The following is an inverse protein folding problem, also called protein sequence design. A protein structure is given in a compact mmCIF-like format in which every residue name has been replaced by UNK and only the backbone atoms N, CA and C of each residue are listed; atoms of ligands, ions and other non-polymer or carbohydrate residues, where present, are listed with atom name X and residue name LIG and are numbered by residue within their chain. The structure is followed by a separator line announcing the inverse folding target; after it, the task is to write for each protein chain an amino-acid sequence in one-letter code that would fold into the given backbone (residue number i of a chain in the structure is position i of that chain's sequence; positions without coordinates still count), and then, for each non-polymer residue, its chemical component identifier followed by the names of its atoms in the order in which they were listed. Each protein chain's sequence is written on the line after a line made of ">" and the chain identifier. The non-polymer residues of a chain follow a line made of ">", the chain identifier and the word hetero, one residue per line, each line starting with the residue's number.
data_IF_383222846462
#
_entry.id   IF_383222846462
#
_cell.length_a   1.000
_cell.length_b   1.000
_cell.length_c   1.000
_cell.angle_alpha   90.00
_cell.angle_beta   90.00
_cell.angle_gamma   90.00
#
_symmetry.space_group_name_H-M   'P 1'
#
loop_
_entity.id
_entity.type
_entity.pdbx_description
1 polymer ?
#
# COMPACT_ATOMS: atom_id res chain seq x y z
N UNK A 1 7.25 -15.52 8.82
CA UNK A 1 6.01 -14.74 9.80
C UNK A 1 7.24 -13.44 9.89
N UNK A 2 8.06 -13.15 10.45
CA UNK A 2 8.29 -12.20 11.30
C UNK A 2 8.84 -10.95 10.16
N UNK A 3 8.99 -10.77 8.99
CA UNK A 3 9.06 -10.16 8.06
C UNK A 3 8.22 -9.28 7.98
N UNK A 4 6.94 -10.74 7.46
CA UNK A 4 5.14 -9.79 7.34
C UNK A 4 5.09 -8.88 8.30
N UNK A 5 5.10 -9.33 9.54
CA UNK A 5 4.50 -8.18 10.56
C UNK A 5 5.41 -6.54 10.71
N UNK A 6 6.86 -6.82 10.40
CA UNK A 6 7.74 -6.00 10.45
C UNK A 6 7.16 -4.81 9.16
N UNK A 7 6.70 -5.23 8.01
CA UNK A 7 6.32 -4.77 7.39
C UNK A 7 5.51 -3.66 7.24
N UNK A 8 4.25 -4.00 8.22
CA UNK A 8 2.94 -3.25 8.64
C UNK A 8 2.74 -2.65 9.87
N UNK A 9 3.87 -2.94 11.08
CA UNK A 9 3.84 -2.30 12.41
C UNK A 9 2.98 -3.17 12.93
N UNK A 10 2.21 -3.86 12.90
CA UNK A 10 0.84 -3.80 12.99
C UNK A 10 1.28 -5.66 13.73
N UNK A 11 0.28 -5.81 14.39
CA UNK A 11 0.47 -7.38 14.88
C UNK A 11 -0.92 -8.64 13.86
N UNK A 12 -1.05 -7.57 12.88
CA UNK A 12 -2.78 -8.29 12.41
C UNK A 12 -3.54 -8.52 12.68
N UNK A 13 -4.21 -9.66 12.22
CA UNK A 13 -5.37 -10.04 12.45
C UNK A 13 -5.88 -11.50 11.47
N UNK A 14 -7.03 -11.86 10.95
CA UNK A 14 -7.33 -13.03 10.05
C UNK A 14 -6.63 -12.78 9.07
N UNK A 15 -5.96 -11.47 8.43
CA UNK A 15 -5.33 -10.96 7.20
C UNK A 15 -3.95 -11.76 7.20
N UNK A 16 -3.22 -11.79 8.07
CA UNK A 16 -1.59 -12.27 8.32
C UNK A 16 -2.02 -13.70 8.21
N UNK A 17 -3.19 -14.33 9.22
CA UNK A 17 -3.39 -15.77 9.31
C UNK A 17 -3.59 -16.66 7.55
N UNK A 18 -3.95 -15.61 6.79
CA UNK A 18 -4.88 -16.19 5.51
C UNK A 18 -3.84 -15.62 4.21
N UNK A 19 -3.03 -14.91 4.30
CA UNK A 19 -1.73 -14.32 3.49
C UNK A 19 -0.64 -14.22 3.80
N UNK A 20 0.00 -14.55 4.77
CA UNK A 20 1.45 -14.70 5.29
C UNK A 20 2.54 -15.64 4.30
N UNK A 21 2.45 -16.83 4.44
CA UNK A 21 2.75 -17.46 3.33
C UNK A 21 3.06 -17.40 2.46
N UNK A 22 2.02 -16.46 1.46
CA UNK A 22 2.01 -15.83 0.14
C UNK A 22 2.94 -14.67 0.04
N UNK A 23 2.71 -13.61 1.27
CA UNK A 23 3.07 -12.71 1.08
C UNK A 23 4.59 -13.10 1.09
N UNK A 24 5.45 -14.01 2.09
CA UNK A 24 6.46 -14.31 2.64
C UNK A 24 7.18 -14.83 0.95
N UNK A 25 6.61 -15.73 0.38
CA UNK A 25 6.64 -16.34 -1.23
C UNK A 25 7.46 -14.95 -2.02
N UNK A 26 6.55 -14.21 -2.16
CA UNK A 26 6.13 -12.87 -2.65
C UNK A 26 7.86 -11.83 -2.54
N UNK A 27 7.80 -11.17 -1.04
CA UNK A 27 9.07 -11.20 -0.53
C UNK A 27 10.43 -11.06 -1.24
N UNK A 28 10.35 -12.64 -0.79
CA UNK A 28 11.14 -13.65 -1.36
C UNK A 28 11.95 -13.19 -3.38
N UNK A 29 10.91 -12.69 -4.10
CA UNK A 29 10.99 -12.79 -5.07
C UNK A 29 11.32 -11.04 -5.00
N UNK A 30 11.47 -10.22 -4.22
CA UNK A 30 12.08 -8.72 -4.24
C UNK A 30 13.31 -8.89 -3.95
N UNK A 31 13.74 -9.66 -3.31
CA UNK A 31 15.39 -9.58 -2.50
C UNK A 31 16.06 -8.53 -3.09
N UNK A 32 16.22 -8.06 -4.63
CA UNK A 32 16.94 -7.00 -5.15
C UNK A 32 16.55 -5.68 -4.72
N UNK A 33 14.71 -5.49 -4.12
CA UNK A 33 14.36 -4.24 -3.72
C UNK A 33 14.41 -4.50 -2.18
N UNK A 34 14.77 -5.07 -1.53
CA UNK A 34 14.40 -5.42 -0.33
C UNK A 34 15.04 -4.19 0.32
N UNK A 35 16.02 -3.58 0.34
CA UNK A 35 16.61 -2.29 1.31
C UNK A 35 15.45 -1.56 0.87
N UNK A 36 15.27 -1.32 0.03
CA UNK A 36 14.13 0.22 -0.25
C UNK A 36 13.00 0.13 0.77
N UNK A 37 12.45 -0.88 1.22
CA UNK A 37 11.48 -1.13 2.45
C UNK A 37 12.35 -1.05 4.07
N UNK A 38 13.94 -0.68 3.72
CA UNK A 38 14.42 0.17 5.14
C UNK A 38 14.23 1.40 4.82
N UNK A 39 13.96 2.31 3.54
CA UNK A 39 13.79 3.66 3.54
C UNK A 39 13.08 3.76 4.37
N UNK A 40 13.06 5.36 5.42
CA UNK A 40 12.24 5.91 6.00
C UNK A 40 11.00 5.92 5.50
N UNK A 41 9.69 5.77 5.35
CA UNK A 41 8.30 5.71 4.96
C UNK A 41 8.49 6.80 5.87
N UNK A 42 7.91 8.14 5.01
CA UNK A 42 6.86 9.59 5.95
C UNK A 42 6.35 9.24 7.09
N UNK A 43 6.51 10.58 7.91
CA UNK A 43 5.90 9.99 9.09
C UNK A 43 4.91 10.63 9.25
N UNK A 44 3.64 9.53 9.48
CA UNK A 44 1.97 9.12 9.37
C UNK A 44 1.70 10.69 9.60
N UNK A 45 0.18 11.04 9.52
CA UNK A 45 -0.08 11.03 8.27
C UNK A 45 0.77 11.14 6.78
N UNK A 46 0.90 10.08 6.01
CA UNK A 46 1.85 9.95 4.74
C UNK A 46 0.57 9.38 3.34
N UNK A 47 0.14 9.34 2.51
CA UNK A 47 -0.05 11.32 2.45
C UNK A 47 -0.69 12.31 3.47
N UNK A 48 -0.57 13.31 3.56
CA UNK A 48 -1.35 14.39 4.03
C UNK A 48 -2.51 13.73 3.40
N UNK A 49 -3.61 14.28 4.30
CA UNK A 49 -4.89 14.37 4.30
C UNK A 49 -5.43 15.59 3.62
N UNK A 50 -4.61 16.48 2.82
CA UNK A 50 -4.94 17.64 2.34
C UNK A 50 -4.18 17.25 0.77
N UNK A 51 -3.70 15.83 0.70
CA UNK A 51 -3.01 15.59 -0.87
C UNK A 51 -4.02 15.45 -2.09
N UNK A 52 -4.01 16.24 -3.06
CA UNK A 52 -5.01 16.05 -4.10
C UNK A 52 -5.05 14.81 -4.24
N UNK A 53 -4.50 14.06 -4.65
CA UNK A 53 -4.45 12.66 -4.99
C UNK A 53 -4.99 12.33 -4.56
N UNK A 54 -4.75 11.94 -2.99
CA UNK A 54 -5.84 11.35 -2.05
C UNK A 54 -7.03 11.73 -2.04
N UNK A 55 -7.43 12.85 -2.22
CA UNK A 55 -8.85 13.74 -2.07
C UNK A 55 -9.65 12.80 -3.30
N UNK A 56 -8.81 12.79 -4.86
CA UNK A 56 -9.41 12.05 -5.60
C UNK A 56 -9.81 10.22 -5.39
N UNK A 57 -8.43 9.89 -4.75
CA UNK A 57 -8.61 8.53 -4.91
C UNK A 57 -10.05 7.95 -4.12
N UNK A 58 -10.01 8.83 -2.61
CA UNK A 58 -11.49 8.63 -1.83
C UNK A 58 -13.01 8.97 -2.17
N UNK A 59 -12.34 10.63 -3.04
CA UNK A 59 -14.11 10.71 -4.27
C UNK A 59 -13.95 9.63 -5.04
N UNK A 60 -13.70 9.22 -5.72
CA UNK A 60 -13.78 8.25 -6.90
C UNK A 60 -13.84 6.49 -6.58
N UNK A 61 -13.69 6.02 -5.58
CA UNK A 61 -13.94 4.89 -4.65
C UNK A 61 -15.53 4.82 -4.10
N UNK A 62 -15.26 6.45 -3.37
CA UNK A 62 -17.22 6.82 -3.13
C UNK A 62 -17.95 5.78 -4.27
N UNK A 63 -17.80 7.09 -5.52
CA UNK A 63 -18.62 6.69 -6.63
C UNK A 63 -18.42 5.19 -7.15
N UNK A 64 -17.59 4.37 -6.61
CA UNK A 64 -17.35 3.18 -7.42
C UNK A 64 -17.92 2.18 -6.36
N UNK A 65 -17.95 2.54 -5.30
CA UNK A 65 -18.93 1.80 -4.04
C UNK A 65 -20.62 1.89 -4.54
N UNK A 66 -20.62 3.30 -5.18
CA UNK A 66 -22.46 3.64 -5.15
C UNK A 66 -22.53 2.94 -6.37
N UNK A 67 -21.79 2.47 -7.17
CA UNK A 67 -22.48 1.63 -8.80
C UNK A 67 -22.23 0.65 -8.69
N UNK A 68 -20.75 -0.19 -7.98
CA UNK A 68 -20.33 -1.33 -8.76
C UNK A 68 -20.15 -2.64 -7.55
N UNK A 69 -20.65 -1.41 -6.31
CA UNK A 69 -19.93 -2.05 -4.96
C UNK A 69 -18.69 -1.94 -3.66
N UNK A 70 -19.15 -2.29 -2.48
CA UNK A 70 -17.88 -1.93 -1.70
C UNK A 70 -16.15 -2.55 -1.85
N UNK A 71 -16.65 -4.06 -2.17
CA UNK A 71 -15.59 -4.96 -3.08
C UNK A 71 -14.68 -3.85 -4.26
N UNK A 72 -14.94 -3.88 -4.92
CA UNK A 72 -14.85 -3.04 -6.29
C UNK A 72 -13.76 -2.25 -5.94
N UNK A 73 -14.44 -1.19 -5.32
CA UNK A 73 -14.45 0.55 -4.57
C UNK A 73 -12.74 -0.11 -3.70
N UNK A 74 -12.81 -0.99 -3.12
CA UNK A 74 -11.30 -1.37 -1.99
C UNK A 74 -10.61 -1.32 -3.20
N UNK A 75 -10.36 -2.47 -3.91
CA UNK A 75 -9.75 -2.99 -4.91
C UNK A 75 -9.03 -1.77 -6.04
N UNK A 76 -9.85 -0.78 -6.63
CA UNK A 76 -9.74 -0.10 -7.01
C UNK A 76 -8.57 0.85 -6.39
N UNK A 77 -9.25 1.46 -4.64
CA UNK A 77 -8.20 2.16 -4.58
C UNK A 77 -6.89 1.56 -4.04
N UNK A 78 -6.87 0.30 -3.58
CA UNK A 78 -5.47 -0.51 -3.25
C UNK A 78 -4.78 -0.68 -4.60
N UNK A 79 -4.91 -0.60 -5.75
CA UNK A 79 -3.82 -0.45 -6.73
C UNK A 79 -3.75 0.96 -6.92
N UNK A 80 -4.47 1.73 -7.23
CA UNK A 80 -4.09 3.13 -7.57
C UNK A 80 -3.43 3.35 -6.07
N UNK A 81 -3.69 3.77 -4.83
CA UNK A 81 -2.61 3.93 -3.89
C UNK A 81 -1.42 3.29 -4.32
N UNK A 82 -1.33 1.78 -4.28
CA UNK A 82 0.22 1.14 -4.89
C UNK A 82 1.10 2.03 -5.82
N UNK A 83 0.56 2.30 -6.80
CA UNK A 83 0.75 2.86 -7.96
C UNK A 83 1.22 4.23 -8.03
N UNK A 84 0.71 5.22 -7.30
CA UNK A 84 0.85 6.40 -6.77
C UNK A 84 2.35 6.20 -5.87
N UNK A 85 2.14 5.77 -5.22
CA UNK A 85 3.69 5.41 -3.75
C UNK A 85 4.60 4.42 -4.69
N UNK A 86 4.18 4.10 -5.72
CA UNK A 86 5.70 4.17 -6.44
C UNK A 86 6.12 4.78 -7.69
N UNK A 87 5.30 6.06 -7.83
CA UNK A 87 5.69 7.35 -8.55
C UNK A 87 6.50 8.01 -7.79
N UNK A 88 6.07 8.32 -6.31
CA UNK A 88 6.83 9.20 -5.48
C UNK A 88 8.35 8.48 -4.59
N UNK A 89 8.33 7.29 -4.76
CA UNK A 89 9.55 6.67 -4.67
C UNK A 89 10.68 6.76 -5.65
N UNK A 90 9.68 6.73 -6.95
CA UNK A 90 11.00 6.80 -8.15
C UNK A 90 11.37 8.55 -8.44
N UNK A 91 10.44 9.31 -8.15
CA UNK A 91 11.09 10.57 -8.23
C UNK A 91 11.85 11.00 -7.29
N UNK A 92 12.20 9.97 -6.18
CA UNK A 92 12.41 10.70 -4.79
C UNK A 92 13.99 9.83 -4.88
N UNK A 93 14.34 9.05 -6.07
CA UNK A 93 15.41 8.40 -6.45
C UNK A 93 16.38 9.14 -7.54
N UNK A 94 15.65 10.22 -8.37
CA UNK A 94 15.76 11.09 -8.85
C UNK A 94 16.40 12.48 -8.60
N UNK A 95 16.74 12.60 -7.17
CA UNK A 95 16.85 13.82 -6.43
C UNK A 95 18.35 13.31 -5.41
#
# INVERSE_FOLDING_TARGET
>A
MGRVIKLFGDSGGDSLARWAEQLEGYLDKQASVEHLRDRHMPDPPWPEDNNTMLGYLLTRAEEIAATDGQRVAITWLAAHAWFEGGLDALQKADE
#
